data_IF_806055865228
#
_entry.id   IF_806055865228
#
_cell.length_a   1.000
_cell.length_b   1.000
_cell.length_c   1.000
_cell.angle_alpha   90.00
_cell.angle_beta   90.00
_cell.angle_gamma   90.00
#
_symmetry.space_group_name_H-M   'P 1'
#
loop_
_entity.id
_entity.type
_entity.pdbx_description
1 polymer ?
#
# COMPACT_ATOMS: atom_id res chain seq x y z
N UNK A 1 14.12 13.67 -7.84
CA UNK A 1 14.45 12.72 -7.53
C UNK A 1 15.31 11.85 -8.66
N UNK A 2 16.26 10.76 -8.65
CA UNK A 2 16.90 9.91 -9.78
C UNK A 2 15.56 9.45 -10.43
N UNK A 3 15.60 8.94 -11.32
CA UNK A 3 14.62 8.12 -12.22
C UNK A 3 14.88 6.62 -11.60
N UNK A 4 16.14 5.89 -10.47
CA UNK A 4 16.28 5.42 -10.28
C UNK A 4 15.66 4.88 -8.60
N UNK A 5 15.28 5.65 -8.54
CA UNK A 5 13.84 5.47 -6.86
C UNK A 5 12.68 5.33 -6.64
N UNK A 6 12.79 4.57 -5.76
CA UNK A 6 11.52 3.03 -5.90
C UNK A 6 10.04 4.54 -5.80
N UNK A 7 10.32 5.35 -4.53
CA UNK A 7 9.36 6.47 -4.25
C UNK A 7 8.70 6.65 -5.24
N UNK A 8 9.41 7.38 -6.19
CA UNK A 8 9.32 8.31 -7.34
C UNK A 8 8.30 7.56 -8.08
N UNK A 9 8.80 5.79 -8.76
CA UNK A 9 7.96 5.12 -9.60
C UNK A 9 6.56 4.58 -8.86
N UNK A 10 6.79 4.23 -8.03
CA UNK A 10 5.50 4.37 -6.68
C UNK A 10 4.41 5.22 -6.49
N UNK A 11 5.31 6.57 -6.61
CA UNK A 11 3.99 7.69 -6.71
C UNK A 11 3.31 8.14 -7.85
N UNK A 12 3.60 7.64 -9.19
CA UNK A 12 2.89 7.50 -10.19
C UNK A 12 2.22 5.90 -10.61
N UNK A 13 3.04 5.08 -10.28
CA UNK A 13 2.44 3.77 -11.12
C UNK A 13 1.54 3.23 -10.06
N UNK A 14 1.55 3.48 -8.66
CA UNK A 14 0.64 2.89 -7.51
C UNK A 14 -1.20 3.40 -7.83
N UNK A 15 -0.87 4.69 -8.28
CA UNK A 15 -2.19 5.19 -7.88
C UNK A 15 -2.81 4.86 -9.60
N UNK A 16 -2.25 4.81 -10.31
CA UNK A 16 -2.52 3.97 -11.88
C UNK A 16 -3.27 2.66 -11.66
N UNK A 17 -2.37 1.97 -11.19
CA UNK A 17 -2.98 0.63 -10.51
C UNK A 17 -4.09 0.25 -9.96
N UNK A 18 -4.04 0.90 -8.76
CA UNK A 18 -5.44 1.26 -7.86
C UNK A 18 -6.75 1.77 -8.61
N UNK A 19 -6.15 3.09 -9.60
CA UNK A 19 -7.98 2.53 -10.08
C UNK A 19 -8.41 2.06 -11.56
N UNK A 20 -6.98 1.16 -11.83
CA UNK A 20 -7.54 0.14 -13.00
C UNK A 20 -8.16 -0.82 -11.79
N UNK A 21 -7.54 -1.27 -10.57
CA UNK A 21 -8.43 -2.53 -10.18
C UNK A 21 -9.61 -1.97 -9.89
N UNK A 22 -9.62 -0.80 -9.52
CA UNK A 22 -11.00 -0.71 -8.49
C UNK A 22 -11.98 -0.60 -9.73
N UNK A 23 -11.70 -0.68 -10.84
CA UNK A 23 -12.93 -0.28 -12.21
C UNK A 23 -13.14 -2.08 -12.51
N UNK A 24 -12.97 -2.52 -11.76
CA UNK A 24 -13.55 -4.34 -11.85
C UNK A 24 -14.49 -4.70 -10.55
N UNK A 25 -14.26 -3.57 -9.67
CA UNK A 25 -15.21 -3.90 -8.60
C UNK A 25 -16.59 -3.90 -9.05
N UNK A 26 -17.42 -5.19 -8.50
CA UNK A 26 -18.72 -5.29 -8.61
C UNK A 26 -19.82 -5.01 -7.05
N UNK A 27 -20.73 -4.50 -7.38
CA UNK A 27 -21.47 -4.16 -5.75
C UNK A 27 -20.98 -5.38 -4.73
N UNK A 28 -21.11 -5.90 -5.05
CA UNK A 28 -21.45 -7.22 -3.46
C UNK A 28 -20.23 -7.97 -3.39
N UNK A 29 -20.19 -7.91 -2.06
CA UNK A 29 -19.31 -7.65 -0.72
C UNK A 29 -18.03 -6.57 -1.02
N UNK A 30 -18.03 -5.51 -0.72
CA UNK A 30 -17.65 -4.32 -1.35
C UNK A 30 -16.13 -4.11 -0.50
N UNK A 31 -15.76 -5.23 1.08
CA UNK A 31 -15.02 -4.74 1.63
C UNK A 31 -13.82 -6.06 1.23
N UNK A 32 -14.38 -7.15 1.37
CA UNK A 32 -13.00 -8.22 0.96
C UNK A 32 -12.94 -7.57 -0.61
N UNK A 33 -13.51 -7.38 -1.54
CA UNK A 33 -12.84 -6.90 -3.12
C UNK A 33 -11.97 -6.12 -2.64
N UNK A 34 -12.97 -4.61 -1.74
CA UNK A 34 -11.65 -3.68 -1.95
C UNK A 34 -9.88 -4.18 -0.61
N UNK A 35 -10.23 -5.12 -0.42
CA UNK A 35 -8.58 -5.61 -0.03
C UNK A 35 -8.09 -6.42 -0.95
N UNK A 36 -8.95 -7.48 -1.25
CA UNK A 36 -8.20 -7.50 -2.62
C UNK A 36 -7.55 -7.03 -4.03
N UNK A 37 -8.16 -5.73 -4.33
CA UNK A 37 -7.82 -4.48 -5.03
C UNK A 37 -7.04 -4.26 -4.97
N UNK A 38 -6.73 -3.36 -3.20
CA UNK A 38 -5.59 -2.74 -2.80
C UNK A 38 -4.41 -3.55 -2.71
N UNK A 39 -4.56 -4.53 -2.21
CA UNK A 39 -3.28 -5.35 -2.32
C UNK A 39 -2.87 -6.13 -3.64
N UNK A 40 -3.85 -6.41 -4.29
CA UNK A 40 -3.05 -6.46 -5.84
C UNK A 40 -2.61 -5.56 -6.59
N UNK A 41 -3.12 -4.16 -6.29
CA UNK A 41 -2.48 -2.83 -6.60
C UNK A 41 -1.03 -2.79 -6.36
N UNK A 42 -0.92 -2.71 -5.27
CA UNK A 42 0.58 -2.65 -4.43
C UNK A 42 1.78 -3.72 -5.07
N UNK A 43 0.64 -5.35 -5.11
CA UNK A 43 1.78 -6.43 -5.64
C UNK A 43 2.09 -6.15 -7.31
N UNK A 44 1.33 -5.98 -7.99
CA UNK A 44 1.40 -5.06 -9.50
C UNK A 44 2.57 -4.31 -9.43
N UNK A 45 2.32 -3.12 -8.76
CA UNK A 45 3.35 -1.99 -8.71
C UNK A 45 4.66 -2.70 -8.78
N UNK A 46 4.43 -3.19 -7.49
CA UNK A 46 6.20 -4.19 -7.18
C UNK A 46 6.84 -4.85 -8.18
N UNK A 47 6.08 -5.77 -8.73
CA UNK A 47 6.14 -6.27 -9.87
C UNK A 47 6.92 -5.97 -11.07
N UNK A 48 6.46 -4.39 -11.23
CA UNK A 48 6.25 -4.32 -12.67
C UNK A 48 7.76 -2.89 -12.16
N UNK A 49 7.89 -2.74 -10.88
CA UNK A 49 8.87 -1.91 -10.41
C UNK A 49 10.71 -2.65 -10.87
N UNK A 50 9.96 -4.26 -10.04
CA UNK A 50 11.22 -5.04 -10.36
C UNK A 50 11.72 -5.74 -11.89
N UNK A 51 10.27 -5.79 -12.54
CA UNK A 51 10.88 -5.83 -13.98
C UNK A 51 11.12 -4.72 -15.09
N UNK A 52 10.95 -3.27 -13.91
CA UNK A 52 11.64 -2.12 -14.95
C UNK A 52 13.06 -2.04 -14.42
N UNK A 53 13.76 -2.72 -13.83
CA UNK A 53 14.89 -2.03 -13.12
C UNK A 53 15.95 -3.37 -12.94
N UNK A 54 17.79 -2.60 -12.84
CA UNK A 54 18.25 -3.78 -13.05
C UNK A 54 18.56 -4.14 -11.40
N UNK A 55 18.94 -5.66 -11.45
CA UNK A 55 19.16 -5.99 -10.25
C UNK A 55 19.98 -5.25 -9.05
N UNK A 56 20.97 -4.81 -9.67
CA UNK A 56 21.89 -4.06 -8.64
C UNK A 56 21.02 -2.94 -7.75
N UNK A 57 19.64 -2.32 -8.60
CA UNK A 57 19.08 -1.26 -7.43
C UNK A 57 18.23 -1.88 -6.62
N UNK A 58 18.90 -1.22 -5.39
CA UNK A 58 18.66 -1.74 -4.10
C UNK A 58 17.10 -0.79 -3.30
N UNK A 59 17.01 0.76 -4.03
CA UNK A 59 15.95 1.43 -3.29
C UNK A 59 15.26 0.64 -3.56
N UNK A 60 14.18 1.23 -1.79
CA UNK A 60 13.32 0.50 -1.94
C UNK A 60 12.19 1.46 -0.92
N UNK A 61 11.09 1.58 -1.08
CA UNK A 61 10.11 2.65 0.22
C UNK A 61 8.61 1.95 0.48
N UNK A 62 8.46 2.98 2.06
CA UNK A 62 7.36 2.30 2.11
C UNK A 62 6.03 3.17 1.39
N UNK A 63 4.93 2.74 1.66
CA UNK A 63 3.68 3.14 0.91
C UNK A 63 2.46 3.44 1.40
N UNK A 64 1.59 4.51 1.94
CA UNK A 64 0.48 4.81 2.48
C UNK A 64 -0.40 5.24 1.55
N UNK A 65 -1.53 4.30 0.89
CA UNK A 65 -2.63 5.18 0.16
C UNK A 65 -4.11 5.14 1.03
N UNK A 66 -4.55 5.99 0.92
CA UNK A 66 -6.22 6.98 1.47
C UNK A 66 -6.83 6.58 0.14
N UNK A 67 -7.96 5.94 0.22
CA UNK A 67 -8.92 6.02 -0.86
C UNK A 67 -10.52 6.57 -0.39
N UNK A 68 -10.80 7.60 -0.67
CA UNK A 68 -12.18 7.90 -0.42
C UNK A 68 -13.70 7.40 -1.25
N UNK A 69 -14.62 6.55 -1.34
CA UNK A 69 -15.40 6.17 -1.92
C UNK A 69 -16.33 6.72 -1.26
N UNK A 70 -17.38 7.67 -2.05
CA UNK A 70 -18.93 8.03 -1.15
C UNK A 70 -18.52 9.08 0.14
N UNK A 71 -19.15 7.91 0.97
CA UNK A 71 -18.84 8.20 2.39
C UNK A 71 -17.86 7.04 3.47
N UNK A 72 -17.39 6.22 2.34
CA UNK A 72 -16.35 5.36 2.88
C UNK A 72 -14.79 5.89 2.64
N UNK A 73 -14.14 5.45 3.76
CA UNK A 73 -12.72 5.63 3.68
C UNK A 73 -11.89 4.25 4.37
N UNK A 74 -10.94 4.30 2.97
CA UNK A 74 -9.78 2.55 2.83
C UNK A 74 -8.72 3.31 3.22
N UNK A 75 -8.11 2.58 3.86
CA UNK A 75 -6.22 2.91 4.01
C UNK A 75 -5.46 1.39 3.82
N UNK A 76 -5.06 2.05 3.14
CA UNK A 76 -3.97 0.46 2.69
C UNK A 76 -2.42 1.33 2.90
N UNK A 77 -1.47 -0.02 3.49
CA UNK A 77 -0.14 0.44 4.37
C UNK A 77 0.61 -0.30 3.78
N UNK A 78 2.34 0.02 3.62
CA UNK A 78 3.31 -1.35 3.18
C UNK A 78 4.17 0.03 4.01
N UNK A 79 4.99 -0.54 5.24
CA UNK A 79 6.12 0.16 5.88
C UNK A 79 6.06 0.93 7.20
N UNK A 80 6.35 1.66 7.24
CA UNK A 80 7.25 2.60 9.26
C UNK A 80 6.18 3.89 8.67
N UNK A 81 5.07 3.85 7.72
CA UNK A 81 4.44 5.23 7.16
C UNK A 81 2.94 5.23 7.71
N UNK A 82 2.32 6.32 8.27
CA UNK A 82 1.42 6.57 9.57
C UNK A 82 0.18 7.32 8.13
N UNK A 83 -1.10 6.68 8.39
CA UNK A 83 -2.03 7.25 8.58
C UNK A 83 -3.10 7.79 9.18
N UNK A 84 -3.26 9.06 9.38
CA UNK A 84 -4.06 9.15 10.94
C UNK A 84 -6.05 10.62 10.12
N UNK A 85 -6.87 9.83 10.66
CA UNK A 85 -7.77 10.92 10.40
C UNK A 85 -7.95 11.69 11.31
N UNK A 86 -8.35 13.33 11.20
CA UNK A 86 -8.85 14.09 11.78
C UNK A 86 -10.18 14.22 11.89
N UNK A 87 -11.19 13.85 13.02
CA UNK A 87 -12.39 14.32 13.11
C UNK A 87 -13.43 14.11 14.10
N UNK A 88 -13.72 15.40 14.35
CA UNK A 88 -14.42 15.78 15.72
C UNK A 88 -13.49 17.07 16.91
N UNK A 89 -12.34 16.84 16.21
CA UNK A 89 -11.09 16.91 16.75
C UNK A 89 -10.15 16.00 17.78
N UNK A 90 -10.89 14.69 17.07
CA UNK A 90 -10.00 13.94 17.74
C UNK A 90 -9.13 12.76 16.62
N UNK A 91 -7.52 12.32 17.33
CA UNK A 91 -7.11 11.86 16.29
C UNK A 91 -7.03 10.18 16.16
N UNK A 92 -8.08 9.92 14.67
CA UNK A 92 -8.00 7.89 14.37
C UNK A 92 -6.87 7.53 13.40
N UNK A 93 -6.05 6.79 14.22
CA UNK A 93 -5.20 6.16 13.42
C UNK A 93 -6.05 4.61 12.47
N UNK A 94 -5.67 5.44 10.82
CA UNK A 94 -6.01 4.85 9.82
C UNK A 94 -5.40 3.07 9.57
N UNK A 95 -3.88 3.45 9.65
CA UNK A 95 -2.99 2.06 9.69
C UNK A 95 -2.25 1.70 10.70
N UNK A 96 -1.93 0.30 10.17
CA UNK A 96 -0.77 -0.22 11.69
C UNK A 96 0.70 -0.23 10.65
N UNK A 97 1.60 -0.01 11.28
CA UNK A 97 3.20 0.71 10.84
C UNK A 97 3.38 -1.46 11.08
N UNK A 98 3.94 -1.32 9.75
CA UNK A 98 4.99 -2.79 9.86
C UNK A 98 6.18 -2.62 10.22
N UNK A 99 6.81 -3.27 10.89
CA UNK A 99 8.16 -2.89 11.64
C UNK A 99 8.18 -4.12 12.51
N UNK A 100 9.46 -4.45 12.83
CA UNK A 100 9.78 -5.84 13.88
C UNK A 100 9.89 -5.30 15.23
N UNK A 101 9.12 -4.57 15.54
CA UNK A 101 8.19 -4.41 16.84
C UNK A 101 7.09 -4.86 16.81
N UNK A 102 6.48 -4.60 16.06
CA UNK A 102 5.15 -5.60 15.87
C UNK A 102 5.03 -7.47 15.71
N UNK A 103 5.16 -7.39 16.97
CA UNK A 103 4.93 -9.00 17.49
C UNK A 103 4.80 -9.94 16.10
N UNK A 104 3.69 -9.86 15.37
CA UNK A 104 3.00 -10.25 14.03
C UNK A 104 3.85 -10.32 13.11
N UNK A 105 4.80 -9.40 13.03
CA UNK A 105 5.99 -9.30 11.67
C UNK A 105 7.07 -9.83 12.32
N UNK A 106 7.33 -9.68 13.54
CA UNK A 106 8.76 -10.08 14.21
C UNK A 106 8.60 -11.78 13.56
N UNK A 107 7.34 -12.47 14.18
CA UNK A 107 7.23 -13.27 13.92
C UNK A 107 6.84 -14.41 12.59
N UNK A 108 6.55 -13.51 11.72
CA UNK A 108 6.19 -13.71 10.10
C UNK A 108 8.16 -13.88 9.59
N UNK A 109 8.76 -12.62 9.86
CA UNK A 109 10.36 -12.76 9.40
C UNK A 109 11.36 -13.86 9.98
N UNK A 110 11.20 -14.63 11.68
CA UNK A 110 11.21 -15.29 11.84
C UNK A 110 11.13 -17.05 11.06
N UNK A 111 9.92 -17.25 10.39
CA UNK A 111 9.23 -17.55 9.91
C UNK A 111 9.80 -18.34 8.98
N UNK A 112 10.34 -17.06 7.90
CA UNK A 112 10.95 -17.52 6.59
C UNK A 112 13.17 -17.75 6.66
N UNK A 113 13.40 -17.60 7.94
CA UNK A 113 14.69 -17.81 8.11
C UNK A 113 15.26 -16.93 8.99
#
# INVERSE_FOLDING_TARGET
GSRSDASFYCQRKLSLAIAKELRSIEAFDHQAKMQETLTTAFRLCNEMLHDSWPSENKSACSGTAVLIQGRSLWSANVGDCKAVLCRLGKAEVLSQDHTTEVQSERQRVKSIG
#
